data_IF_503708301180
#
_entry.id   IF_503708301180
#
_cell.length_a   1.000
_cell.length_b   1.000
_cell.length_c   1.000
_cell.angle_alpha   90.00
_cell.angle_beta   90.00
_cell.angle_gamma   90.00
#
_symmetry.space_group_name_H-M   'P 1'
#
loop_
_entity.id
_entity.type
_entity.pdbx_description
1 polymer ?
#
# COMPACT_ATOMS: atom_id res chain seq x y z
N UNK A 1 17.80 4.94 -9.43
CA UNK A 1 19.56 5.59 -9.10
C UNK A 1 20.59 4.78 -8.87
N UNK A 2 20.63 4.76 -7.70
CA UNK A 2 21.51 4.58 -6.70
C UNK A 2 21.83 2.94 -6.99
N UNK A 3 21.01 1.86 -6.97
CA UNK A 3 21.63 0.26 -6.90
C UNK A 3 21.86 -0.03 -8.32
N UNK A 4 21.80 0.74 -9.49
CA UNK A 4 21.80 0.39 -10.37
C UNK A 4 23.48 0.93 -11.08
N UNK A 5 23.82 2.17 -10.53
CA UNK A 5 24.97 2.88 -9.93
C UNK A 5 26.19 2.25 -9.20
N UNK A 6 25.63 1.94 -8.17
CA UNK A 6 26.65 0.56 -6.99
C UNK A 6 26.53 -0.34 -8.05
N UNK A 7 26.06 -0.84 -9.12
CA UNK A 7 26.47 -1.94 -10.09
C UNK A 7 26.70 -1.80 -11.01
N UNK A 8 27.27 -0.21 -11.29
CA UNK A 8 28.27 -0.36 -12.75
C UNK A 8 27.28 -0.13 -13.81
N UNK A 9 26.27 -0.34 -13.51
CA UNK A 9 25.24 0.29 -14.88
C UNK A 9 25.54 1.50 -15.13
N UNK A 10 25.81 1.74 -16.17
CA UNK A 10 25.77 3.87 -16.83
C UNK A 10 24.09 3.65 -16.81
N UNK A 11 23.76 5.63 -16.66
CA UNK A 11 22.67 5.86 -16.68
C UNK A 11 22.22 5.62 -18.09
N UNK A 12 22.82 5.17 -18.99
CA UNK A 12 22.08 5.52 -20.62
C UNK A 12 21.89 3.94 -20.49
N UNK A 13 22.45 3.28 -19.45
CA UNK A 13 21.75 1.10 -19.38
C UNK A 13 20.48 1.14 -18.65
N UNK A 14 20.18 2.28 -18.03
CA UNK A 14 19.34 1.66 -17.04
C UNK A 14 17.68 1.63 -17.64
N UNK A 15 17.82 1.65 -18.59
CA UNK A 15 15.97 1.50 -19.50
C UNK A 15 14.82 1.89 -18.32
N UNK A 16 14.04 1.38 -19.32
CA UNK A 16 12.44 1.44 -18.80
C UNK A 16 12.57 0.78 -17.34
N UNK A 17 11.55 0.84 -16.73
CA UNK A 17 11.03 0.32 -15.63
C UNK A 17 9.95 -0.96 -16.13
N UNK A 18 9.54 -0.99 -17.26
CA UNK A 18 8.94 -1.98 -17.97
C UNK A 18 9.98 -3.13 -18.51
N UNK A 19 11.23 -2.48 -19.25
CA UNK A 19 12.29 -3.56 -19.56
C UNK A 19 13.23 -4.18 -18.31
N UNK A 20 12.87 -3.89 -17.03
CA UNK A 20 13.26 -4.24 -15.78
C UNK A 20 12.32 -5.28 -15.10
N UNK A 21 11.20 -5.62 -15.66
CA UNK A 21 9.86 -6.04 -14.89
C UNK A 21 10.24 -7.48 -14.27
N UNK A 22 11.27 -8.23 -14.85
CA UNK A 22 12.19 -9.42 -14.22
C UNK A 22 12.82 -9.38 -13.16
N UNK A 23 13.03 -8.29 -12.37
CA UNK A 23 14.13 -8.07 -11.62
C UNK A 23 13.47 -7.18 -10.72
N UNK A 24 13.17 -8.30 -9.47
CA UNK A 24 12.22 -7.44 -8.36
C UNK A 24 13.04 -6.38 -7.57
N UNK A 25 14.47 -6.45 -7.19
CA UNK A 25 14.73 -5.33 -6.33
C UNK A 25 14.55 -4.22 -7.00
N UNK A 26 14.81 -3.70 -8.85
CA UNK A 26 14.58 -2.70 -9.21
C UNK A 26 13.49 -2.34 -8.90
N UNK A 27 12.31 -3.40 -9.12
CA UNK A 27 10.59 -3.03 -9.34
C UNK A 27 10.02 -2.47 -7.88
N UNK A 28 10.37 -3.27 -6.74
CA UNK A 28 10.51 -2.59 -5.35
C UNK A 28 10.77 -1.28 -5.39
N UNK A 29 11.61 -0.99 -5.49
CA UNK A 29 12.56 0.57 -6.20
C UNK A 29 11.53 1.28 -6.81
N UNK A 30 11.05 0.89 -8.11
CA UNK A 30 10.50 1.52 -8.45
C UNK A 30 8.94 1.99 -8.15
N UNK A 31 8.24 1.10 -6.58
CA UNK A 31 7.28 1.08 -6.69
C UNK A 31 6.89 2.29 -5.71
N UNK A 32 5.97 3.12 -5.76
CA UNK A 32 5.58 4.41 -5.92
C UNK A 32 6.49 5.53 -6.42
N UNK A 33 7.42 5.09 -6.66
CA UNK A 33 8.71 6.35 -7.64
C UNK A 33 8.29 7.33 -8.14
N UNK A 34 6.79 7.08 -9.30
CA UNK A 34 6.37 8.43 -9.74
C UNK A 34 6.61 9.66 -9.23
N UNK A 35 7.25 10.12 -9.69
CA UNK A 35 7.74 11.82 -10.04
C UNK A 35 6.36 12.88 -9.80
N UNK A 36 5.09 12.51 -10.52
CA UNK A 36 4.04 13.22 -9.82
C UNK A 36 2.91 12.54 -8.79
N UNK A 37 3.23 11.79 -7.80
CA UNK A 37 2.73 10.81 -6.54
C UNK A 37 2.73 12.57 -5.54
N UNK A 38 1.71 12.84 -5.15
CA UNK A 38 1.24 14.05 -4.23
C UNK A 38 1.42 13.17 -2.77
N UNK A 39 2.19 13.05 -1.33
CA UNK A 39 1.83 12.56 -0.87
C UNK A 39 1.17 13.41 0.31
N UNK A 40 0.51 13.43 0.72
CA UNK A 40 -0.59 14.29 1.90
C UNK A 40 -0.07 14.24 3.28
N UNK A 41 1.15 13.53 3.81
CA UNK A 41 2.17 13.81 4.90
C UNK A 41 2.97 14.67 4.62
N UNK A 42 3.41 14.76 3.94
CA UNK A 42 4.38 16.14 3.31
C UNK A 42 3.48 17.55 3.14
N UNK A 43 3.79 18.36 3.81
CA UNK A 43 3.71 19.77 3.97
C UNK A 43 3.36 20.41 2.46
N UNK A 44 2.33 21.35 2.15
CA UNK A 44 2.58 22.33 1.23
C UNK A 44 3.93 22.79 1.24
N UNK A 45 4.19 23.29 0.12
CA UNK A 45 4.98 24.71 -0.31
C UNK A 45 4.06 25.63 0.04
N UNK A 46 5.30 26.43 0.06
CA UNK A 46 4.88 27.51 0.39
C UNK A 46 3.94 28.49 -0.07
N UNK A 47 3.88 28.00 -1.87
CA UNK A 47 2.39 28.85 -2.51
C UNK A 47 1.44 27.70 -2.68
N UNK A 48 0.79 26.85 -1.59
CA UNK A 48 0.30 26.04 -1.34
C UNK A 48 -0.10 24.61 -1.97
N UNK A 49 0.98 24.50 -3.16
CA UNK A 49 1.05 23.76 -4.18
C UNK A 49 1.51 21.82 -2.97
N UNK A 50 0.74 21.36 -3.65
CA UNK A 50 1.62 19.45 -3.13
C UNK A 50 3.19 19.49 -3.36
N UNK A 51 3.98 18.70 -2.54
CA UNK A 51 5.47 18.19 -3.19
C UNK A 51 4.94 17.02 -3.89
N UNK A 52 5.97 16.98 -5.31
CA UNK A 52 5.59 15.44 -6.11
C UNK A 52 6.74 15.06 -5.81
N UNK A 53 6.70 13.74 -5.72
CA UNK A 53 7.78 13.02 -5.81
C UNK A 53 7.31 11.03 -5.13
N UNK A 54 8.42 10.37 -5.14
CA UNK A 54 7.90 9.15 -4.80
C UNK A 54 8.85 9.19 -3.55
N UNK A 55 8.07 9.83 -2.57
CA UNK A 55 9.13 10.06 -1.39
C UNK A 55 7.91 10.39 -0.21
N UNK A 56 8.11 10.19 0.84
CA UNK A 56 7.43 10.11 2.09
C UNK A 56 8.28 10.49 3.49
N UNK A 57 7.44 10.72 4.53
CA UNK A 57 8.33 11.10 6.05
C UNK A 57 8.23 9.97 6.93
N UNK A 58 9.52 9.36 7.43
CA UNK A 58 10.03 8.43 8.34
C UNK A 58 9.20 8.58 9.83
N UNK A 59 7.77 8.70 10.10
CA UNK A 59 7.54 8.83 11.71
C UNK A 59 8.42 8.43 12.33
N UNK A 60 9.29 7.66 13.09
CA UNK A 60 9.71 7.58 13.81
C UNK A 60 11.09 8.45 13.59
N UNK A 61 11.74 9.20 12.64
CA UNK A 61 13.25 9.51 12.71
C UNK A 61 12.29 11.14 11.89
N UNK A 62 11.32 11.45 11.75
CA UNK A 62 11.61 12.75 10.99
C UNK A 62 11.68 12.82 9.73
N UNK A 63 12.37 12.08 8.82
CA UNK A 63 13.02 11.90 7.98
C UNK A 63 12.19 11.92 7.05
N UNK A 64 12.93 13.02 5.31
CA UNK A 64 11.68 13.05 4.38
C UNK A 64 12.79 11.85 3.59
N UNK A 65 12.58 10.61 2.85
CA UNK A 65 13.30 10.06 1.87
C UNK A 65 11.97 9.35 0.71
N UNK A 66 12.73 8.40 0.04
CA UNK A 66 12.00 7.72 -1.19
C UNK A 66 11.04 6.93 -0.11
N UNK A 67 10.08 6.50 -0.97
CA UNK A 67 8.77 5.55 0.07
C UNK A 67 9.53 4.28 -0.23
N UNK A 68 10.30 3.84 -0.95
CA UNK A 68 11.08 2.40 -0.74
C UNK A 68 12.15 2.43 0.41
N UNK A 69 12.77 3.35 0.40
CA UNK A 69 13.65 3.71 2.04
C UNK A 69 12.93 3.65 3.32
N UNK A 70 11.56 4.75 3.42
CA UNK A 70 11.14 4.20 4.41
C UNK A 70 10.37 2.93 4.77
N UNK A 71 9.86 2.45 3.53
CA UNK A 71 9.25 1.18 3.59
C UNK A 71 10.50 -0.45 4.16
N UNK A 72 11.14 -0.13 3.73
CA UNK A 72 12.63 -1.09 4.11
C UNK A 72 13.18 -0.67 5.61
N UNK A 73 13.20 0.46 5.96
CA UNK A 73 13.23 0.78 7.94
C UNK A 73 12.08 -0.07 8.27
N UNK A 74 10.68 0.50 7.97
CA UNK A 74 9.86 -0.64 8.58
C UNK A 74 9.56 -1.60 8.88
N UNK A 75 9.85 -2.23 7.47
CA UNK A 75 10.45 -4.13 7.34
C UNK A 75 11.86 -4.10 8.32
N UNK A 76 12.31 -3.53 8.54
CA UNK A 76 13.63 -4.29 9.18
C UNK A 76 13.66 -3.56 10.62
N UNK A 77 12.34 -3.03 11.13
CA UNK A 77 11.92 -2.69 12.14
C UNK A 77 10.31 -3.57 12.98
N UNK A 78 10.18 -4.45 12.08
CA UNK A 78 9.22 -5.28 12.06
C UNK A 78 7.66 -4.54 12.31
N UNK A 79 7.46 -2.98 11.65
CA UNK A 79 6.43 -2.20 11.86
C UNK A 79 5.36 -2.53 10.46
N UNK A 80 4.59 -3.09 10.87
CA UNK A 80 3.63 -3.06 9.58
C UNK A 80 2.76 -1.87 8.61
N UNK A 81 2.90 -1.95 7.67
CA UNK A 81 2.67 -0.30 7.25
C UNK A 81 1.47 -0.59 6.23
N UNK A 82 0.25 0.85 5.79
CA UNK A 82 -0.80 1.03 5.23
C UNK A 82 -0.51 1.98 4.53
N UNK A 83 -1.44 1.94 3.08
CA UNK A 83 -0.99 2.90 2.58
C UNK A 83 -2.90 3.73 2.28
N UNK A 84 -3.15 5.08 2.54
CA UNK A 84 -4.65 5.70 2.20
C UNK A 84 -4.66 6.23 1.09
N UNK A 85 -5.66 6.32 0.70
CA UNK A 85 -5.96 6.11 -0.97
C UNK A 85 -7.44 7.29 -1.05
N UNK A 86 -7.56 7.92 -1.82
CA UNK A 86 -8.50 8.99 -2.18
C UNK A 86 -9.83 7.60 -3.44
N UNK A 87 -10.37 8.43 -3.98
CA UNK A 87 -11.31 7.73 -4.97
C UNK A 87 -10.63 6.95 -6.13
N UNK A 88 -11.05 5.61 -6.60
CA UNK A 88 -10.46 5.35 -7.49
C UNK A 88 -9.27 4.88 -7.56
N UNK A 89 -8.41 4.50 -6.62
CA UNK A 89 -7.27 3.82 -5.76
C UNK A 89 -6.99 2.72 -7.29
N UNK A 90 -5.70 2.85 -8.08
CA UNK A 90 -5.26 1.90 -8.79
C UNK A 90 -5.76 2.39 -10.43
N UNK A 91 -5.96 2.95 -10.46
CA UNK A 91 -6.33 3.23 -12.07
C UNK A 91 -5.19 3.60 -12.72
N UNK A 92 -5.31 3.26 -13.96
CA UNK A 92 -5.14 3.22 -15.23
C UNK A 92 -4.43 1.91 -15.42
N UNK A 93 -2.98 1.83 -16.46
CA UNK A 93 -2.98 0.32 -17.18
C UNK A 93 -2.21 -0.36 -15.89
N UNK A 94 -3.31 -2.06 -15.77
CA UNK A 94 -3.03 -3.01 -14.52
C UNK A 94 -1.62 -3.13 -15.29
N UNK A 95 -0.90 -3.41 -14.10
CA UNK A 95 0.67 -3.25 -14.41
C UNK A 95 0.86 -4.45 -13.23
N UNK A 96 1.54 -5.91 -13.29
CA UNK A 96 1.44 -6.57 -12.50
C UNK A 96 2.32 -6.65 -11.32
N UNK A 97 2.79 -5.37 -11.44
CA UNK A 97 3.68 -4.55 -9.90
C UNK A 97 3.16 -3.97 -9.12
N UNK A 98 2.18 -3.23 -9.78
CA UNK A 98 0.95 -1.81 -9.02
C UNK A 98 0.58 -3.27 -7.10
N UNK A 99 0.10 -4.34 -7.31
CA UNK A 99 0.14 -5.36 -6.16
C UNK A 99 1.48 -5.81 -5.35
N UNK A 100 1.86 -6.33 -6.21
CA UNK A 100 3.57 -7.03 -6.11
C UNK A 100 4.66 -6.06 -5.07
N UNK A 101 4.41 -4.75 -6.19
CA UNK A 101 5.25 -4.44 -5.19
C UNK A 101 4.98 -3.54 -4.17
N UNK A 102 3.60 -3.17 -3.58
CA UNK A 102 2.80 -2.94 -2.87
C UNK A 102 3.01 -3.77 -1.68
N UNK A 103 2.79 -4.70 -1.32
CA UNK A 103 3.17 -6.17 -0.60
C UNK A 103 4.79 -6.40 -0.13
N UNK A 104 5.54 -6.54 -1.51
CA UNK A 104 7.26 -6.96 -1.57
C UNK A 104 7.46 -5.19 -0.78
N UNK A 105 7.00 -4.24 0.05
CA UNK A 105 7.05 -2.62 0.18
C UNK A 105 6.50 -3.18 2.03
N UNK A 106 6.05 -4.32 2.28
CA UNK A 106 5.88 -4.44 3.63
C UNK A 106 4.33 -3.75 4.19
N UNK A 107 3.26 -3.67 2.94
CA UNK A 107 2.16 -2.99 3.08
C UNK A 107 0.86 -3.92 3.59
N UNK A 108 0.32 -4.03 4.45
CA UNK A 108 -0.68 -5.13 4.74
C UNK A 108 -1.85 -4.66 4.08
N UNK A 109 -2.24 -3.25 4.35
CA UNK A 109 -3.85 -3.29 4.00
C UNK A 109 -3.16 -1.40 3.40
N UNK A 110 -4.58 -1.64 2.21
CA UNK A 110 -4.73 -0.05 1.62
C UNK A 110 -6.20 0.16 1.71
N UNK A 111 -6.58 1.49 2.94
CA UNK A 111 -7.72 1.81 3.08
C UNK A 111 -8.27 3.27 1.86
N UNK A 112 -8.66 3.14 1.10
CA UNK A 112 -9.45 4.34 -0.10
C UNK A 112 -10.92 4.68 0.19
N UNK A 113 -11.09 5.53 -0.85
CA UNK A 113 -12.79 6.32 -1.06
C UNK A 113 -13.33 4.76 -1.87
N UNK A 114 -12.48 4.45 -2.65
CA UNK A 114 -12.77 3.67 -3.84
C UNK A 114 -11.58 2.97 -4.36
N UNK A 115 -11.78 1.73 -5.32
CA UNK A 115 -10.70 1.04 -5.90
C UNK A 115 -11.47 0.96 -7.07
N UNK A 116 -10.22 1.26 -8.56
CA UNK A 116 -10.35 0.17 -9.55
C UNK A 116 -10.69 -1.32 -9.57
N UNK A 117 -11.51 -1.88 -10.42
CA UNK A 117 -11.83 -3.39 -10.10
C UNK A 117 -10.34 -4.38 -10.21
N UNK A 118 -10.15 -4.10 -11.38
CA UNK A 118 -8.68 -5.15 -11.68
C UNK A 118 -7.83 -5.02 -10.02
N UNK A 119 -7.27 -3.75 -10.12
CA UNK A 119 -6.35 -3.22 -8.87
C UNK A 119 -6.95 -4.08 -7.53
N UNK A 120 -8.18 -3.73 -7.41
CA UNK A 120 -8.50 -4.10 -5.93
C UNK A 120 -8.36 -5.62 -5.90
N UNK A 121 -8.75 -6.42 -6.68
CA UNK A 121 -8.69 -8.33 -7.11
C UNK A 121 -6.84 -8.15 -6.80
N UNK A 122 -6.37 -7.73 -7.68
CA UNK A 122 -4.79 -8.00 -7.73
C UNK A 122 -4.13 -7.76 -5.63
N UNK A 123 -4.70 -6.90 -5.47
CA UNK A 123 -4.44 -6.72 -3.65
C UNK A 123 -4.60 -7.58 -3.03
N UNK A 124 -5.81 -8.38 -3.09
CA UNK A 124 -6.61 -9.44 -2.82
C UNK A 124 -5.17 -10.83 -2.97
N UNK A 125 -5.22 -10.85 -4.03
CA UNK A 125 -4.34 -11.81 -4.64
C UNK A 125 -3.10 -11.78 -4.24
N UNK A 126 -2.38 -10.35 -3.75
CA UNK A 126 -0.93 -10.73 -3.25
C UNK A 126 -1.09 -10.49 -1.69
N UNK A 127 -2.50 -10.99 -1.15
CA UNK A 127 -2.64 -10.10 0.39
C UNK A 127 -2.78 -9.55 1.28
N UNK A 128 -2.37 -8.59 0.17
CA UNK A 128 -2.92 -7.03 0.49
C UNK A 128 -4.38 -6.49 0.63
N UNK A 129 -4.82 -6.21 1.98
CA UNK A 129 -6.10 -6.22 2.46
C UNK A 129 -6.75 -4.94 1.72
N UNK A 130 -7.73 -4.96 0.65
CA UNK A 130 -8.19 -3.48 0.36
C UNK A 130 -9.30 -3.51 1.29
N UNK A 131 -9.28 -1.99 1.78
CA UNK A 131 -10.21 -1.66 2.73
C UNK A 131 -10.65 -0.05 2.21
N UNK A 132 -12.61 -0.46 2.35
CA UNK A 132 -13.37 1.20 1.53
C UNK A 132 -13.68 1.65 2.55
N UNK A 133 -13.69 3.07 3.09
CA UNK A 133 -14.60 4.00 3.79
C UNK A 133 -16.20 3.45 3.26
N UNK A 134 -16.79 3.87 4.46
CA UNK A 134 -18.67 4.05 4.30
C UNK A 134 -18.71 5.57 4.41
N UNK A 135 -20.14 5.85 3.43
CA UNK A 135 -20.66 6.91 3.75
C UNK A 135 -19.88 7.74 2.78
N UNK A 136 -19.37 8.97 3.71
CA UNK A 136 -18.56 10.04 2.94
C UNK A 136 -17.46 10.08 4.17
N UNK A 137 -17.03 8.66 4.48
CA UNK A 137 -15.88 9.17 5.36
C UNK A 137 -14.44 9.15 4.03
N UNK A 138 -13.77 9.63 4.47
CA UNK A 138 -12.64 10.10 4.11
C UNK A 138 -11.28 10.27 5.19
N UNK A 139 -9.90 10.43 4.59
CA UNK A 139 -8.69 10.47 5.26
C UNK A 139 -8.80 11.75 5.58
N UNK A 140 -9.64 12.55 4.90
CA UNK A 140 -10.08 14.20 4.64
C UNK A 140 -10.17 14.31 6.42
N UNK A 141 -11.82 14.00 6.10
CA UNK A 141 -12.77 13.85 7.39
C UNK A 141 -12.58 13.47 8.57
N UNK A 142 -11.63 12.36 8.44
CA UNK A 142 -11.37 11.64 9.65
C UNK A 142 -9.79 12.88 10.06
N UNK A 143 -9.70 13.59 9.20
CA UNK A 143 -8.22 14.57 9.83
C UNK A 143 -6.61 13.82 9.44
N UNK A 144 -6.87 12.60 9.23
CA UNK A 144 -5.75 11.60 9.08
C UNK A 144 -4.36 12.73 8.65
N UNK A 145 -3.34 13.06 9.75
CA UNK A 145 -1.76 13.27 9.03
C UNK A 145 -1.01 12.48 8.91
N UNK A 146 -1.01 11.25 8.91
CA UNK A 146 0.25 10.20 8.80
C UNK A 146 0.81 10.07 10.46
N UNK A 147 0.64 10.98 11.36
CA UNK A 147 1.43 10.51 12.44
C UNK A 147 0.82 9.85 13.23
N UNK A 148 -0.68 9.11 13.55
CA UNK A 148 -1.59 8.20 14.04
C UNK A 148 -1.19 6.93 14.03
N UNK A 149 -1.35 5.94 15.05
CA UNK A 149 -1.16 4.90 15.06
C UNK A 149 -2.92 4.15 14.51
N UNK A 150 -2.49 3.11 13.62
CA UNK A 150 -3.56 2.35 12.96
C UNK A 150 -3.58 1.54 13.37
N UNK A 151 -4.96 0.74 13.43
CA UNK A 151 -5.03 -0.09 13.72
C UNK A 151 -6.26 -0.72 13.11
N UNK A 152 -6.03 -2.04 12.58
CA UNK A 152 -7.37 -2.52 11.36
C UNK A 152 -7.95 -4.11 12.13
N UNK A 153 -9.20 -4.29 12.76
CA UNK A 153 -9.84 -5.28 13.28
C UNK A 153 -10.77 -5.78 12.48
N UNK A 154 -10.36 -6.76 11.39
CA UNK A 154 -11.17 -7.33 10.47
C UNK A 154 -12.50 -8.41 11.34
N UNK A 155 -13.34 -8.52 10.38
CA UNK A 155 -14.51 -9.01 11.10
C UNK A 155 -14.11 -10.86 11.77
N UNK A 156 -14.13 -11.27 12.88
CA UNK A 156 -13.78 -12.34 13.48
C UNK A 156 -13.86 -13.62 12.10
N UNK A 157 -15.27 -13.81 11.36
CA UNK A 157 -15.21 -14.59 9.88
C UNK A 157 -15.50 -13.72 8.87
N UNK A 158 -14.20 -13.75 8.36
CA UNK A 158 -14.11 -13.05 7.15
C UNK A 158 -14.94 -13.60 5.94
N UNK A 159 -15.59 -12.94 5.79
CA UNK A 159 -16.99 -13.11 4.71
C UNK A 159 -16.51 -12.00 3.61
N UNK A 160 -17.50 -12.39 2.38
CA UNK A 160 -17.68 -11.16 1.20
C UNK A 160 -17.96 -10.27 1.68
N UNK A 161 -16.76 -8.97 1.71
CA UNK A 161 -17.61 -7.34 1.81
C UNK A 161 -17.65 -7.17 3.46
N UNK A 162 -17.24 -8.04 4.08
CA UNK A 162 -17.52 -8.44 5.90
C UNK A 162 -16.92 -6.51 6.22
N UNK A 163 -17.71 -6.36 7.50
CA UNK A 163 -17.17 -5.29 7.58
C UNK A 163 -15.44 -5.37 8.71
N UNK A 164 -14.77 -4.00 8.49
CA UNK A 164 -13.77 -4.03 9.62
C UNK A 164 -13.81 -2.94 10.63
N UNK A 165 -12.92 -2.89 11.43
CA UNK A 165 -12.65 -1.75 12.69
C UNK A 165 -11.34 -1.24 12.13
N UNK A 166 -11.49 0.59 11.93
CA UNK A 166 -10.22 1.14 11.87
C UNK A 166 -10.15 1.62 12.92
N UNK A 167 -8.78 1.26 13.82
CA UNK A 167 -8.72 2.20 15.33
C UNK A 167 -7.53 3.34 14.66
N UNK A 168 -7.93 4.00 15.19
CA UNK A 168 -6.94 6.03 15.18
C UNK A 168 -6.88 5.79 16.28
N UNK A 169 -5.34 6.20 16.54
CA UNK A 169 -5.09 6.50 17.99
C UNK A 169 -3.69 8.02 17.76
N UNK A 170 -4.26 8.84 18.51
CA UNK A 170 -3.59 10.16 17.92
C UNK A 170 -2.34 10.33 18.45
N UNK A 171 -1.44 11.69 18.41
CA UNK A 171 -0.68 11.73 19.24
C UNK A 171 -0.97 12.80 20.63
N UNK A 172 -2.27 12.88 20.63
CA UNK A 172 -3.00 13.76 21.75
C UNK A 172 -3.63 12.85 22.89
N UNK A 173 -3.19 11.12 22.50
CA UNK A 173 -3.88 10.14 23.49
C UNK A 173 -5.67 9.59 22.38
N UNK A 174 -5.91 11.10 22.03
CA UNK A 174 -7.48 10.56 21.19
C UNK A 174 -7.78 9.60 20.63
N UNK A 175 -8.74 8.54 20.60
CA UNK A 175 -9.20 7.80 20.06
C UNK A 175 -9.84 7.41 19.34
N UNK A 176 -10.09 6.80 18.21
CA UNK A 176 -11.58 7.08 17.17
C UNK A 176 -11.68 5.83 16.51
N UNK A 177 -12.57 5.38 16.59
CA UNK A 177 -13.51 4.06 15.31
C UNK A 177 -14.18 4.25 14.29
N UNK A 178 -13.45 3.33 13.10
CA UNK A 178 -14.57 4.04 12.00
C UNK A 178 -14.56 2.97 11.36
N UNK A 179 -16.19 2.05 11.15
CA UNK A 179 -16.18 1.61 10.15
C UNK A 179 -15.84 1.21 8.36
N UNK A 180 -15.33 -0.28 8.10
CA UNK A 180 -15.04 -0.07 7.17
C UNK A 180 -15.69 -1.01 6.61
N UNK A 181 -15.48 -0.72 4.78
CA UNK A 181 -16.05 -2.33 4.14
C UNK A 181 -14.65 -3.19 3.74
N UNK A 182 -14.68 -4.61 3.83
CA UNK A 182 -13.76 -5.33 3.22
C UNK A 182 -13.68 -5.85 1.91
N UNK A 183 -13.34 -4.96 1.16
CA UNK A 183 -13.26 -5.25 -0.29
C UNK A 183 -12.95 -6.41 -0.88
N UNK A 184 -12.90 -7.55 -0.12
CA UNK A 184 -12.93 -9.19 -0.27
C UNK A 184 -13.80 -9.31 -0.94
N UNK A 185 -14.41 -9.79 -2.57
CA UNK A 185 -15.62 -9.43 -3.35
C UNK A 185 -16.29 -10.90 -3.24
N UNK A 186 -15.55 -11.80 -3.23
CA UNK A 186 -16.23 -13.18 -3.74
C UNK A 186 -15.67 -14.34 -2.59
N UNK A 187 -15.51 -15.23 -2.78
CA UNK A 187 -15.70 -16.64 -1.25
C UNK A 187 -14.36 -17.07 -1.87
N UNK A 188 -13.85 -17.10 -2.77
CA UNK A 188 -12.80 -17.29 -3.45
C UNK A 188 -11.71 -16.42 -3.08
N UNK A 189 -11.62 -15.21 -3.34
CA UNK A 189 -10.50 -14.41 -2.52
C UNK A 189 -10.67 -14.14 -1.21
N UNK A 190 -11.77 -14.43 -0.18
CA UNK A 190 -11.45 -15.24 1.29
C UNK A 190 -10.36 -15.71 1.06
N UNK A 191 -10.47 -16.99 0.76
CA UNK A 191 -9.46 -18.19 0.75
C UNK A 191 -8.01 -17.59 0.20
N UNK A 192 -7.65 -17.19 -1.09
CA UNK A 192 -6.68 -16.43 -0.86
C UNK A 192 -6.08 -15.53 -0.28
N UNK A 193 -6.30 -14.63 0.60
CA UNK A 193 -6.55 -14.07 1.96
C UNK A 193 -5.92 -15.01 2.73
N UNK A 194 -6.81 -15.92 3.20
CA UNK A 194 -6.32 -16.41 4.27
C UNK A 194 -5.31 -17.36 3.96
N UNK A 195 -4.97 -17.59 3.06
CA UNK A 195 -3.70 -18.11 2.30
C UNK A 195 -2.37 -17.16 2.39
N UNK A 196 -2.65 -15.90 2.43
CA UNK A 196 -1.57 -14.87 2.22
C UNK A 196 -1.34 -14.93 0.49
N UNK A 197 -2.09 -15.21 -0.15
CA UNK A 197 -2.44 -14.60 -1.61
C UNK A 197 -2.82 -15.35 -2.43
N UNK A 198 -2.71 -15.51 -3.50
CA UNK A 198 -3.33 -16.81 -4.92
C UNK A 198 -2.05 -17.70 -5.28
N UNK A 199 -0.86 -16.98 -5.14
CA UNK A 199 0.22 -18.03 -5.22
C UNK A 199 0.46 -19.46 -4.06
N UNK A 200 0.56 -18.47 -3.27
CA UNK A 200 0.48 -19.75 -1.28
C UNK A 200 -0.94 -20.81 -1.59
N UNK A 201 -1.69 -20.04 -2.05
CA UNK A 201 -3.00 -20.89 -2.77
C UNK A 201 -2.76 -22.00 -3.13
N UNK A 202 -2.37 -21.65 -4.58
CA UNK A 202 -2.36 -22.80 -5.91
C UNK A 202 -1.30 -24.08 -4.96
N UNK A 203 -0.22 -22.98 -4.74
CA UNK A 203 1.29 -24.09 -4.07
C UNK A 203 1.18 -25.14 -3.36
N UNK A 204 0.12 -24.78 -2.25
CA UNK A 204 -0.43 -25.27 -1.46
C UNK A 204 -1.60 -26.59 -1.80
N UNK A 205 -2.69 -26.20 -2.28
CA UNK A 205 -3.35 -27.09 -3.50
C UNK A 205 -2.38 -28.19 -4.04
N UNK A 206 -1.12 -28.13 -4.85
CA UNK A 206 -0.50 -28.83 -5.93
C UNK A 206 0.33 -29.75 -4.83
N UNK A 207 1.09 -29.36 -3.33
CA UNK A 207 1.63 -29.99 -2.82
C UNK A 207 0.12 -31.41 -2.05
N UNK A 208 -0.98 -30.78 -2.14
CA UNK A 208 -1.78 -31.66 -1.53
C UNK A 208 -2.45 -32.95 -2.20
N UNK A 209 -2.09 -32.54 -3.80
CA UNK A 209 -2.27 -33.56 -4.76
C UNK A 209 -1.81 -34.48 -5.10
#
# INVERSE_FOLDING_TARGET
GVYLNERQVSRAEFNSYGARRGNHEIMMRGTFANVRIKNRMIPAKADGSAVEGGITVHQPSGETMSIYDAAMKYVGDGVPTMVFGGEEYGTGSSRDWAAKGTQLLGVKAVVARSFERIHRSNLVGMGVLPLQFRDSDTWQSLRLTGEELIDVIPAPDLQPQSEATLVIQRPDGSRQEVKLVLRIDTPIEVDYYRHGGILPFVLRQLLAA
#
